data_IF_078768131543
#
_entry.id   IF_078768131543
#
_cell.length_a   1.000
_cell.length_b   1.000
_cell.length_c   1.000
_cell.angle_alpha   90.00
_cell.angle_beta   90.00
_cell.angle_gamma   90.00
#
_symmetry.space_group_name_H-M   'P 1'
#
loop_
_entity.id
_entity.type
_entity.pdbx_description
1 polymer ?
#
# COMPACT_ATOMS: atom_id res chain seq x y z
N UNK A 1 15.72 -14.34 27.13
CA UNK A 1 16.01 -15.43 25.89
C UNK A 1 14.82 -15.44 24.56
N UNK A 2 15.99 -15.24 24.00
CA UNK A 2 14.76 -15.49 22.65
C UNK A 2 15.01 -17.20 22.51
N UNK A 3 13.21 -17.19 22.83
CA UNK A 3 12.60 -18.52 22.55
C UNK A 3 12.78 -19.19 21.08
N UNK A 4 13.70 -20.49 20.82
CA UNK A 4 13.58 -20.83 19.31
C UNK A 4 12.43 -20.96 18.80
N UNK A 5 11.76 -20.70 17.73
CA UNK A 5 10.73 -20.86 17.01
C UNK A 5 10.92 -22.35 16.53
N UNK A 6 9.80 -23.13 16.55
CA UNK A 6 10.03 -24.44 15.93
C UNK A 6 9.42 -24.15 14.72
N UNK A 7 9.70 -23.97 13.35
CA UNK A 7 8.80 -24.47 12.13
C UNK A 7 8.08 -25.84 12.39
N UNK A 8 6.67 -25.52 11.35
CA UNK A 8 5.74 -26.82 11.61
C UNK A 8 5.32 -27.07 9.89
N UNK A 9 5.29 -28.65 9.65
CA UNK A 9 4.59 -28.91 8.28
C UNK A 9 5.88 -28.82 7.62
N UNK A 10 5.37 -28.66 6.45
CA UNK A 10 6.28 -28.64 4.82
C UNK A 10 6.25 -26.97 4.12
N UNK A 11 7.20 -26.53 3.45
CA UNK A 11 7.31 -25.61 2.74
C UNK A 11 6.47 -26.36 1.37
N UNK A 12 5.78 -25.50 0.93
CA UNK A 12 4.54 -26.05 -0.33
C UNK A 12 5.51 -25.68 -1.87
N UNK A 13 5.23 -26.88 -2.50
CA UNK A 13 5.63 -26.64 -3.82
C UNK A 13 5.05 -25.77 -4.41
N UNK A 14 3.21 -25.75 -4.56
CA UNK A 14 2.33 -24.59 -5.18
C UNK A 14 2.48 -23.99 -3.64
N UNK A 15 2.79 -22.38 -4.02
CA UNK A 15 2.31 -21.41 -3.03
C UNK A 15 0.78 -21.07 -3.54
N UNK A 16 0.30 -20.93 -1.93
CA UNK A 16 -0.82 -20.26 -1.86
C UNK A 16 -1.30 -18.57 -1.83
N UNK A 17 -1.91 -18.40 -2.87
CA UNK A 17 -1.98 -16.56 -3.13
C UNK A 17 -3.11 -16.10 -2.26
N UNK A 18 -2.80 -15.20 -1.73
CA UNK A 18 -4.13 -14.37 -0.83
C UNK A 18 -4.35 -13.14 -1.67
N UNK A 19 -5.49 -13.31 -2.09
CA UNK A 19 -5.88 -12.26 -3.20
C UNK A 19 -5.93 -10.79 -2.68
N UNK A 20 -6.26 -10.97 -1.03
CA UNK A 20 -6.63 -9.74 -0.62
C UNK A 20 -5.71 -8.76 -0.21
N UNK A 21 -4.70 -9.83 -0.37
CA UNK A 21 -3.18 -9.21 0.18
C UNK A 21 -2.28 -8.89 -1.15
N UNK A 22 -2.79 -9.27 -2.08
CA UNK A 22 -1.90 -9.86 -3.59
C UNK A 22 -0.80 -10.63 -2.78
N UNK A 23 -0.34 -11.87 -2.41
CA UNK A 23 1.01 -11.78 -1.62
C UNK A 23 0.64 -13.24 -1.71
N UNK A 24 1.93 -14.37 -2.36
CA UNK A 24 1.73 -15.77 -2.51
C UNK A 24 2.51 -16.31 -0.80
N UNK A 25 1.72 -17.06 -0.73
CA UNK A 25 2.58 -17.32 0.91
C UNK A 25 3.12 -19.23 0.56
N UNK A 26 4.09 -20.00 0.95
CA UNK A 26 4.90 -21.02 0.53
C UNK A 26 4.64 -21.92 1.96
N UNK A 27 4.81 -21.17 3.18
CA UNK A 27 4.30 -22.24 3.98
C UNK A 27 3.42 -21.59 5.09
N UNK A 28 3.35 -22.56 6.48
CA UNK A 28 2.34 -21.73 7.48
C UNK A 28 2.85 -20.85 8.36
N UNK A 29 3.96 -20.55 8.73
CA UNK A 29 4.57 -19.18 9.02
C UNK A 29 4.39 -18.00 8.38
N UNK A 30 4.83 -18.18 6.65
CA UNK A 30 4.35 -17.08 6.12
C UNK A 30 2.94 -16.52 5.99
N UNK A 31 1.56 -17.45 6.29
CA UNK A 31 0.48 -17.47 6.38
C UNK A 31 0.63 -16.66 7.34
N UNK A 32 0.95 -17.13 9.07
CA UNK A 32 0.92 -16.02 10.13
C UNK A 32 1.10 -15.06 10.16
N UNK A 33 2.61 -14.74 9.51
CA UNK A 33 3.42 -13.66 9.20
C UNK A 33 2.09 -12.81 8.49
N UNK A 34 1.52 -13.21 6.85
CA UNK A 34 1.13 -12.62 6.35
C UNK A 34 -0.66 -12.03 6.89
N UNK A 35 -1.47 -12.31 7.77
CA UNK A 35 -2.31 -12.28 8.33
C UNK A 35 -2.19 -11.69 9.79
N UNK A 36 -0.84 -11.35 10.38
CA UNK A 36 -0.93 -10.62 11.28
C UNK A 36 -0.93 -9.30 10.83
N UNK A 37 0.14 -8.78 9.90
CA UNK A 37 0.36 -7.73 9.51
C UNK A 37 -0.54 -7.11 8.15
N UNK A 38 -1.15 -7.90 7.72
CA UNK A 38 -2.78 -7.27 7.07
C UNK A 38 -4.37 -7.45 7.59
N UNK A 39 -3.90 -7.69 8.78
CA UNK A 39 -4.99 -8.02 9.44
C UNK A 39 -6.64 -7.32 9.17
N UNK A 40 -6.50 -6.56 8.66
CA UNK A 40 -7.42 -5.47 8.10
C UNK A 40 -7.99 -5.71 6.89
N UNK A 41 -6.87 -6.46 6.00
CA UNK A 41 -7.75 -6.77 4.37
C UNK A 41 -8.22 -8.12 4.87
N UNK A 42 -8.11 -8.62 5.46
CA UNK A 42 -8.56 -9.81 5.66
C UNK A 42 -10.41 -10.43 6.15
N UNK A 43 -10.95 -10.96 5.69
CA UNK A 43 -12.05 -11.01 5.68
C UNK A 43 -12.88 -12.76 5.30
N UNK A 44 -14.01 -12.77 5.42
CA UNK A 44 -14.78 -14.30 5.18
C UNK A 44 -14.05 -15.10 3.91
N UNK A 45 -13.61 -13.85 2.82
CA UNK A 45 -13.57 -14.54 1.81
C UNK A 45 -11.79 -15.21 1.45
N UNK A 46 -11.46 -14.90 2.55
CA UNK A 46 -10.26 -15.32 2.57
C UNK A 46 -9.66 -16.36 3.31
N UNK A 47 -10.90 -17.41 3.69
CA UNK A 47 -10.63 -18.54 4.91
C UNK A 47 -11.77 -19.24 4.10
N UNK A 48 -11.30 -19.66 2.53
CA UNK A 48 -12.42 -20.77 2.39
C UNK A 48 -12.11 -22.18 1.98
N UNK A 49 -12.46 -22.93 1.52
CA UNK A 49 -12.07 -24.60 1.49
C UNK A 49 -10.46 -24.81 0.74
N UNK A 50 -10.26 -23.92 -0.10
CA UNK A 50 -9.28 -23.69 -1.03
C UNK A 50 -7.74 -23.62 -0.05
N UNK A 51 -8.09 -22.93 0.96
CA UNK A 51 -7.25 -22.70 1.71
C UNK A 51 -6.79 -23.66 3.01
N UNK A 52 -7.82 -24.16 3.25
CA UNK A 52 -7.73 -25.39 4.05
C UNK A 52 -7.20 -26.91 3.02
N UNK A 53 -7.53 -27.25 1.81
CA UNK A 53 -6.70 -27.72 0.80
C UNK A 53 -5.37 -27.77 1.26
N UNK A 54 -4.96 -26.82 0.74
CA UNK A 54 -3.62 -26.09 0.53
C UNK A 54 -3.12 -26.24 1.87
N UNK A 55 -3.34 -25.73 3.00
CA UNK A 55 -2.79 -26.24 4.46
C UNK A 55 -2.48 -27.75 4.93
N UNK A 56 -3.88 -28.86 4.48
CA UNK A 56 -3.79 -29.81 4.08
C UNK A 56 -2.30 -30.54 3.57
N UNK A 57 -2.52 -30.02 2.38
CA UNK A 57 -1.92 -31.02 1.22
C UNK A 57 -0.21 -30.10 1.04
N UNK A 58 -0.05 -29.36 0.71
CA UNK A 58 1.21 -28.52 0.92
C UNK A 58 1.61 -27.99 1.99
N UNK A 59 1.62 -27.96 3.08
CA UNK A 59 1.62 -27.51 4.18
C UNK A 59 2.03 -28.91 4.93
N UNK A 60 1.52 -29.86 4.81
CA UNK A 60 1.23 -31.42 5.47
C UNK A 60 0.35 -30.99 6.66
N UNK A 61 -0.22 -30.30 7.19
CA UNK A 61 -0.80 -29.78 8.32
C UNK A 61 -2.59 -30.28 8.56
N UNK A 62 -2.77 -31.53 8.25
CA UNK A 62 -4.20 -32.70 8.22
C UNK A 62 -4.96 -32.06 9.51
N UNK A 63 -4.41 -32.13 10.47
CA UNK A 63 -4.90 -32.06 11.75
C UNK A 63 -5.85 -30.44 11.79
N UNK A 64 -4.61 -29.43 11.76
CA UNK A 64 -5.29 -27.90 12.01
C UNK A 64 -5.99 -27.87 10.78
N UNK A 65 -6.14 -27.88 9.17
CA UNK A 65 -6.96 -28.33 8.29
C UNK A 65 -8.46 -28.63 8.58
N UNK A 66 -8.27 -30.10 9.21
CA UNK A 66 -9.54 -30.39 9.78
C UNK A 66 -10.62 -29.54 10.70
N UNK A 67 -10.00 -28.94 11.51
CA UNK A 67 -10.05 -28.41 12.48
C UNK A 67 -10.35 -27.32 12.38
N UNK A 68 -9.84 -26.61 11.14
CA UNK A 68 -10.48 -25.30 10.70
C UNK A 68 -11.43 -25.37 9.62
N UNK A 69 -12.10 -26.32 8.96
CA UNK A 69 -13.05 -26.98 8.25
C UNK A 69 -14.43 -27.20 9.51
N UNK A 70 -13.95 -27.71 10.18
CA UNK A 70 -14.85 -28.13 11.09
C UNK A 70 -15.67 -26.73 11.88
N UNK A 71 -14.61 -25.65 12.42
CA UNK A 71 -14.93 -24.38 12.61
C UNK A 71 -15.71 -23.51 11.73
N UNK A 72 -14.38 -23.98 10.72
CA UNK A 72 -15.48 -23.05 9.57
C UNK A 72 -17.46 -23.47 9.00
N UNK A 73 -17.21 -24.74 9.11
CA UNK A 73 -18.72 -25.61 9.05
C UNK A 73 -19.46 -25.48 10.41
N UNK A 74 -19.45 -25.16 11.56
CA UNK A 74 -19.99 -24.60 12.40
C UNK A 74 -20.19 -23.09 12.82
N UNK A 75 -19.43 -22.22 11.40
CA UNK A 75 -20.19 -21.09 11.20
C UNK A 75 -19.30 -19.95 12.67
N UNK A 76 -18.58 -20.76 12.83
CA UNK A 76 -17.51 -20.05 13.70
C UNK A 76 -16.74 -18.45 12.94
N UNK A 77 -16.78 -17.36 13.97
CA UNK A 77 -16.11 -16.12 13.43
C UNK A 77 -14.81 -15.97 12.74
N UNK A 78 -14.50 -15.33 11.78
CA UNK A 78 -13.23 -15.42 10.99
C UNK A 78 -11.87 -14.89 12.29
N UNK A 79 -12.12 -14.47 13.39
CA UNK A 79 -11.38 -14.12 14.17
C UNK A 79 -10.80 -15.39 15.50
N UNK A 80 -12.06 -15.94 15.28
CA UNK A 80 -11.80 -17.51 15.87
C UNK A 80 -10.97 -18.49 15.29
N UNK A 81 -11.17 -18.68 13.70
CA UNK A 81 -10.52 -19.25 12.62
C UNK A 81 -9.07 -18.74 13.01
N UNK A 82 -9.12 -17.71 12.63
CA UNK A 82 -7.84 -17.03 12.41
C UNK A 82 -6.78 -17.24 14.09
N UNK A 83 -7.34 -16.83 15.20
CA UNK A 83 -6.77 -17.36 16.58
C UNK A 83 -6.36 -18.61 16.70
N UNK A 84 -7.30 -19.41 16.18
CA UNK A 84 -7.28 -21.01 16.25
C UNK A 84 -5.68 -21.52 15.15
N UNK A 85 -5.99 -20.80 13.94
CA UNK A 85 -4.72 -21.29 13.43
C UNK A 85 -3.33 -20.38 13.50
N UNK A 86 -3.46 -19.36 14.02
CA UNK A 86 -2.03 -18.64 14.88
C UNK A 86 -1.74 -19.43 15.98
N UNK A 87 -2.08 -20.12 17.03
CA UNK A 87 -2.22 -20.14 18.25
C UNK A 87 -1.53 -21.68 17.79
N UNK A 88 -2.29 -22.90 17.20
CA UNK A 88 -1.83 -23.84 16.35
C UNK A 88 -0.04 -23.78 15.87
N UNK A 89 -0.43 -22.99 15.11
CA UNK A 89 1.60 -22.49 14.77
C UNK A 89 2.82 -22.41 15.60
N UNK A 90 2.17 -21.22 16.38
CA UNK A 90 2.91 -20.58 18.44
C UNK A 90 3.55 -19.23 16.84
N UNK A 91 3.53 -19.39 15.70
CA UNK A 91 4.91 -18.30 15.44
C UNK A 91 4.85 -17.20 15.58
N UNK A 92 3.50 -16.76 16.55
CA UNK A 92 3.49 -15.17 16.94
C UNK A 92 3.19 -15.33 18.60
N UNK A 93 3.21 -14.04 19.04
CA UNK A 93 3.29 -13.45 20.76
C UNK A 93 1.48 -13.93 20.76
N UNK A 94 1.70 -13.96 21.89
CA UNK A 94 0.16 -13.66 22.18
C UNK A 94 -0.74 -12.49 22.13
N UNK A 95 0.23 -11.21 22.08
CA UNK A 95 -0.12 -9.97 21.87
C UNK A 95 -0.65 -9.75 20.70
N UNK A 96 0.03 -10.48 19.67
CA UNK A 96 0.29 -10.40 18.33
C UNK A 96 -1.45 -10.51 17.49
N UNK A 97 -1.39 -12.06 18.42
CA UNK A 97 -2.84 -12.79 17.77
C UNK A 97 -3.85 -12.31 18.39
N UNK A 98 -4.32 -11.59 19.84
CA UNK A 98 -4.96 -10.97 20.79
C UNK A 98 -5.57 -9.94 19.73
N UNK A 99 -4.56 -8.60 19.06
CA UNK A 99 -4.60 -7.67 18.51
C UNK A 99 -5.19 -7.59 16.85
N UNK A 100 -4.42 -9.04 16.30
CA UNK A 100 -5.02 -9.52 15.57
C UNK A 100 -6.81 -10.22 15.21
N UNK A 101 -7.17 -10.86 16.49
CA UNK A 101 -8.77 -11.07 16.55
C UNK A 101 -9.14 -9.67 16.94
N UNK A 102 -8.96 -8.53 17.83
CA UNK A 102 -9.41 -7.82 17.93
C UNK A 102 -9.82 -6.94 16.51
N UNK A 103 -8.81 -6.49 15.55
CA UNK A 103 -9.06 -6.29 14.19
C UNK A 103 -10.25 -6.64 13.41
N UNK A 104 -10.01 -7.74 13.40
CA UNK A 104 -10.51 -8.81 12.76
C UNK A 104 -12.07 -8.97 13.27
N UNK A 105 -12.08 -8.71 14.90
CA UNK A 105 -13.70 -8.29 14.86
C UNK A 105 -14.49 -7.36 15.00
N UNK A 106 -13.39 -5.91 14.74
CA UNK A 106 -14.23 -4.61 14.66
C UNK A 106 -14.56 -4.60 12.99
N UNK A 107 -13.31 -5.68 12.19
CA UNK A 107 -13.86 -5.44 10.70
C UNK A 107 -15.05 -6.15 10.36
N UNK A 108 -15.46 -7.12 11.02
CA UNK A 108 -16.52 -7.93 10.78
C UNK A 108 -17.93 -7.47 10.71
N UNK A 109 -17.95 -6.33 12.11
CA UNK A 109 -19.09 -5.25 12.33
C UNK A 109 -19.35 -4.29 11.13
N UNK A 110 -18.45 -3.73 10.08
CA UNK A 110 -18.33 -2.98 9.22
C UNK A 110 -19.34 -3.36 7.75
N UNK A 111 -19.98 -2.42 7.38
CA UNK A 111 -20.57 -2.60 6.25
C UNK A 111 -19.31 -2.71 4.87
N UNK A 112 -19.81 -3.44 4.24
CA UNK A 112 -19.36 -3.55 2.88
C UNK A 112 -18.25 -2.71 2.31
N UNK A 113 -19.23 -0.78 2.14
CA UNK A 113 -18.31 0.17 1.67
C UNK A 113 -17.81 0.77 2.71
N UNK A 114 -17.64 0.63 3.84
CA UNK A 114 -16.56 1.13 5.18
C UNK A 114 -15.22 -0.06 5.01
N UNK A 115 -15.90 -1.41 4.58
CA UNK A 115 -14.67 -2.34 4.55
C UNK A 115 -14.03 -1.88 3.24
N UNK A 116 -14.02 -1.43 2.57
CA UNK A 116 -13.86 -1.34 0.71
C UNK A 116 -12.81 0.47 1.15
N UNK A 117 -13.55 1.01 2.31
CA UNK A 117 -13.04 2.63 2.09
C UNK A 117 -11.61 2.75 3.22
N UNK A 118 -12.08 1.56 3.85
CA UNK A 118 -10.71 1.78 4.90
C UNK A 118 -9.70 0.82 4.28
N UNK A 119 -9.78 -0.09 3.32
CA UNK A 119 -9.04 -1.31 2.65
C UNK A 119 -8.25 -0.38 1.34
N UNK A 120 -8.99 0.36 0.70
CA UNK A 120 -8.20 1.58 -0.15
C UNK A 120 -7.56 2.48 0.46
N UNK A 121 -7.69 3.09 1.62
CA UNK A 121 -6.88 3.71 2.53
C UNK A 121 -5.70 3.25 3.15
N UNK A 122 -5.65 2.13 3.38
CA UNK A 122 -4.43 1.41 3.47
C UNK A 122 -3.88 1.16 2.41
N UNK A 123 -4.43 0.58 1.36
CA UNK A 123 -3.35 0.44 0.15
C UNK A 123 -2.65 1.65 -0.36
N UNK A 124 -3.14 2.62 -0.56
CA UNK A 124 -3.01 3.91 -0.62
C UNK A 124 -1.90 4.28 0.13
N UNK A 125 -1.98 4.66 1.79
CA UNK A 125 -0.73 4.75 2.47
C UNK A 125 0.51 3.93 2.10
N UNK A 126 0.40 2.73 1.87
CA UNK A 126 0.91 1.76 1.86
C UNK A 126 1.65 2.15 0.35
N UNK A 127 1.56 2.32 -0.37
CA UNK A 127 1.95 2.43 -1.74
C UNK A 127 1.27 1.64 -2.66
N UNK A 128 0.88 1.20 -2.77
CA UNK A 128 -0.11 0.16 -3.23
C UNK A 128 -1.26 0.49 -4.34
N UNK A 129 -0.69 1.43 -5.19
CA UNK A 129 -1.76 2.56 -6.24
C UNK A 129 -2.59 1.88 -6.47
N UNK A 130 -1.87 0.91 -7.75
CA UNK A 130 -3.11 0.10 -8.34
C UNK A 130 -4.32 -0.60 -7.52
N UNK A 131 -3.82 -1.11 -6.56
CA UNK A 131 -4.99 -2.41 -5.58
C UNK A 131 -5.57 -0.65 -4.98
N UNK A 132 -5.18 0.25 -4.38
CA UNK A 132 -6.27 1.38 -4.27
C UNK A 132 -6.68 1.90 -5.13
N UNK A 133 -6.41 2.18 -6.08
CA UNK A 133 -7.41 2.53 -7.22
C UNK A 133 -8.71 1.66 -7.83
N UNK A 134 -8.89 0.66 -7.89
CA UNK A 134 -9.15 -0.39 -7.78
C UNK A 134 -10.39 -0.40 -6.55
N UNK A 135 -10.30 -0.58 -5.62
CA UNK A 135 -11.38 -0.02 -5.03
C UNK A 135 -12.04 1.40 -4.54
N UNK A 136 -11.20 1.89 -4.90
CA UNK A 136 -11.59 3.38 -4.48
C UNK A 136 -12.95 3.50 -6.20
N UNK A 137 -12.41 2.99 -7.10
CA UNK A 137 -13.65 3.12 -8.58
C UNK A 137 -14.40 2.11 -8.26
N UNK A 138 -14.05 1.17 -7.49
CA UNK A 138 -15.58 0.34 -7.32
C UNK A 138 -16.23 0.77 -5.74
N UNK A 139 -16.22 2.05 -5.24
CA UNK A 139 -16.73 2.52 -4.07
C UNK A 139 -17.33 3.67 -4.96
N UNK A 140 -16.71 4.83 -5.58
CA UNK A 140 -17.61 5.32 -6.96
C UNK A 140 -18.47 4.97 -7.64
N UNK A 141 -18.46 3.82 -7.76
CA UNK A 141 -19.34 3.09 -8.92
C UNK A 141 -20.62 2.63 -7.77
N UNK A 142 -20.27 2.22 -6.90
CA UNK A 142 -21.21 1.24 -6.28
C UNK A 142 -22.14 1.94 -4.96
N UNK A 143 -21.78 2.99 -4.65
CA UNK A 143 -22.33 4.41 -4.26
C UNK A 143 -22.32 5.80 -4.90
N UNK A 144 -23.41 5.81 -5.64
CA UNK A 144 -23.56 7.26 -6.57
C UNK A 144 -24.04 8.30 -5.62
N UNK A 145 -25.01 8.11 -4.75
CA UNK A 145 -25.11 9.05 -3.65
C UNK A 145 -24.32 8.92 -2.25
N UNK A 146 -22.91 8.80 -2.86
CA UNK A 146 -21.78 8.88 -1.46
C UNK A 146 -21.98 10.67 -1.18
N UNK A 147 -21.52 11.29 -0.17
CA UNK A 147 -21.53 11.82 0.64
C UNK A 147 -20.41 12.94 0.04
N UNK A 148 -20.61 13.90 -0.85
CA UNK A 148 -19.77 14.92 -1.01
C UNK A 148 -18.37 15.20 -0.29
N UNK A 149 -17.93 15.13 1.09
CA UNK A 149 -16.75 15.01 1.62
C UNK A 149 -16.04 13.99 1.40
N UNK A 150 -17.09 12.77 1.54
CA UNK A 150 -16.71 11.23 1.45
C UNK A 150 -15.87 11.05 0.01
N UNK A 151 -16.89 11.64 -1.38
CA UNK A 151 -16.23 11.78 -2.69
C UNK A 151 -14.79 12.74 -3.16
N UNK A 152 -14.54 13.70 -2.29
CA UNK A 152 -13.78 14.69 -2.40
C UNK A 152 -12.39 13.59 -1.47
N UNK A 153 -12.61 13.16 -0.82
CA UNK A 153 -11.57 12.23 0.23
C UNK A 153 -10.91 11.30 -1.16
N UNK A 154 -12.01 10.84 -1.81
CA UNK A 154 -11.44 9.53 -2.16
C UNK A 154 -10.69 10.55 -3.89
N UNK A 155 -11.24 11.24 -4.27
CA UNK A 155 -10.57 12.10 -5.78
C UNK A 155 -9.12 12.82 -5.10
N UNK A 156 -9.01 13.31 -3.82
CA UNK A 156 -7.75 13.86 -3.21
C UNK A 156 -7.42 12.57 -3.00
N UNK A 157 -7.38 11.31 -2.58
CA UNK A 157 -6.27 10.29 -2.57
C UNK A 157 -6.52 10.24 -4.23
N UNK A 158 -6.96 9.89 -4.94
CA UNK A 158 -6.55 9.64 -6.49
C UNK A 158 -5.60 10.63 -7.08
N UNK A 159 -5.39 11.78 -6.94
CA UNK A 159 -4.83 12.75 -7.32
C UNK A 159 -3.63 12.56 -6.34
N UNK A 160 -3.19 12.16 -4.89
CA UNK A 160 -2.00 12.07 -4.41
C UNK A 160 -1.23 10.72 -5.58
N UNK A 161 -2.01 9.75 -5.37
CA UNK A 161 -1.88 8.38 -6.37
C UNK A 161 -1.27 8.80 -7.66
N UNK A 162 -1.90 9.62 -8.44
CA UNK A 162 -1.63 10.25 -9.89
C UNK A 162 -0.37 11.07 -9.36
N UNK A 163 -0.14 11.70 -8.34
CA UNK A 163 1.29 12.73 -8.55
C UNK A 163 2.49 11.75 -8.30
N UNK A 164 2.64 10.48 -6.91
CA UNK A 164 3.16 9.78 -6.51
C UNK A 164 3.78 9.02 -8.25
N UNK A 165 2.75 9.12 -9.49
CA UNK A 165 3.33 7.90 -10.68
C UNK A 165 3.64 9.16 -11.70
N UNK A 166 3.78 10.43 -11.04
CA UNK A 166 4.38 11.69 -12.17
C UNK A 166 3.84 12.00 -12.72
N UNK A 167 2.35 11.21 -13.24
CA UNK A 167 1.00 12.14 -13.63
C UNK A 167 0.49 13.07 -13.54
N UNK A 168 0.79 14.26 -13.44
CA UNK A 168 0.82 15.55 -12.60
C UNK A 168 -0.23 16.17 -12.97
N UNK A 169 -0.62 15.77 -14.63
CA UNK A 169 -1.45 16.37 -15.50
C UNK A 169 -3.12 15.44 -14.53
N UNK A 170 -3.09 14.41 -14.56
CA UNK A 170 -4.18 14.03 -13.96
C UNK A 170 -4.49 14.35 -12.32
N UNK A 171 -3.16 14.10 -11.96
CA UNK A 171 -3.22 14.63 -10.34
C UNK A 171 -3.86 16.18 -10.05
N UNK A 172 -3.34 17.35 -10.95
CA UNK A 172 -3.92 17.87 -10.80
C UNK A 172 -5.57 17.95 -11.28
N UNK A 173 -6.15 17.57 -12.31
CA UNK A 173 -7.51 17.65 -12.05
C UNK A 173 -8.35 16.68 -10.79
N UNK A 174 -7.97 15.75 -10.76
CA UNK A 174 -8.20 15.29 -9.27
C UNK A 174 -8.68 16.06 -8.26
N UNK A 175 -7.49 16.59 -7.80
CA UNK A 175 -7.34 17.53 -6.55
C UNK A 175 -8.34 18.94 -7.02
N UNK A 176 -8.45 19.65 -8.23
CA UNK A 176 -9.36 20.56 -8.58
C UNK A 176 -11.00 20.19 -7.91
N UNK A 177 -11.44 18.30 -8.68
CA UNK A 177 -12.74 17.83 -8.26
C UNK A 177 -12.50 17.78 -6.96
N UNK A 178 -11.63 17.23 -6.05
CA UNK A 178 -11.84 17.35 -4.39
C UNK A 178 -11.98 18.89 -4.25
N UNK A 179 -11.56 19.65 -4.51
CA UNK A 179 -11.45 21.08 -3.66
C UNK A 179 -12.79 21.50 -4.37
N UNK A 180 -13.72 21.08 -5.23
CA UNK A 180 -14.91 21.93 -5.82
C UNK A 180 -15.70 21.30 -4.86
N UNK A 181 -15.49 20.00 -4.63
CA UNK A 181 -16.36 19.17 -3.55
C UNK A 181 -16.48 19.51 -2.04
N UNK A 182 -15.55 19.59 -1.88
CA UNK A 182 -15.10 19.85 -0.16
C UNK A 182 -14.71 21.37 0.27
N UNK A 183 -14.37 21.95 -0.65
CA UNK A 183 -13.61 23.61 -0.43
C UNK A 183 -12.22 23.26 0.44
N UNK A 184 -11.96 22.07 0.37
CA UNK A 184 -10.64 21.78 1.18
C UNK A 184 -9.18 22.27 0.77
N UNK A 185 -8.64 23.41 1.20
CA UNK A 185 -7.55 24.63 0.97
C UNK A 185 -6.08 23.53 1.04
N UNK A 186 -6.15 22.40 1.54
CA UNK A 186 -5.32 21.65 1.02
C UNK A 186 -5.02 20.59 -0.46
N UNK A 187 -6.68 20.69 -1.09
CA UNK A 187 -6.55 20.25 -1.93
C UNK A 187 -6.55 20.95 -3.40
N UNK A 188 -6.41 22.50 -3.01
CA UNK A 188 -6.43 23.66 -3.94
C UNK A 188 -4.63 23.85 -3.65
N UNK A 189 -3.89 23.49 -2.48
CA UNK A 189 -2.54 23.82 -2.55
C UNK A 189 -1.56 22.76 -3.55
N UNK A 190 -2.50 21.47 -3.47
CA UNK A 190 -2.14 20.02 -3.86
C UNK A 190 -2.38 20.25 -5.12
N UNK A 191 -3.39 20.53 -5.87
CA UNK A 191 -3.40 21.06 -7.16
C UNK A 191 -2.79 22.11 -7.58
N UNK A 192 -2.32 23.23 -7.16
CA UNK A 192 -1.45 24.27 -7.95
C UNK A 192 -0.19 23.71 -7.86
N UNK A 193 0.29 22.62 -6.50
CA UNK A 193 1.75 21.77 -6.49
C UNK A 193 1.69 21.09 -7.77
N UNK A 194 0.71 20.34 -8.17
CA UNK A 194 0.75 19.25 -9.86
C UNK A 194 0.76 20.40 -10.67
N UNK A 195 -0.03 21.73 -10.83
CA UNK A 195 0.19 22.48 -12.23
C UNK A 195 2.19 23.02 -12.13
N UNK A 196 2.57 23.26 -11.01
CA UNK A 196 3.91 23.82 -10.72
C UNK A 196 4.97 22.46 -11.37
N UNK A 197 4.35 21.10 -11.09
CA UNK A 197 5.40 20.32 -11.59
C UNK A 197 4.89 19.72 -12.60
N UNK A 198 4.04 19.66 -13.79
CA UNK A 198 3.76 19.94 -15.04
C UNK A 198 4.27 21.23 -16.08
N UNK A 199 3.88 22.49 -15.50
CA UNK A 199 4.70 23.46 -16.26
C UNK A 199 5.66 23.75 -15.73
N UNK A 200 6.36 24.44 -17.00
CA UNK A 200 7.82 25.24 -17.21
C UNK A 200 7.65 26.81 -16.18
N UNK A 201 8.78 27.26 -15.99
CA UNK A 201 8.81 28.05 -14.85
C UNK A 201 7.72 29.55 -15.80
N UNK A 202 7.89 29.80 -16.78
CA UNK A 202 7.08 30.84 -17.36
C UNK A 202 5.72 30.75 -17.55
N UNK A 203 4.92 29.30 -17.97
CA UNK A 203 4.11 29.09 -18.02
C UNK A 203 3.29 28.99 -16.86
N UNK A 204 3.81 28.25 -15.62
CA UNK A 204 3.56 28.68 -14.12
C UNK A 204 3.07 30.06 -13.77
N UNK A 205 4.47 30.86 -13.78
CA UNK A 205 4.25 32.37 -13.52
C UNK A 205 3.45 33.01 -14.16
N UNK A 206 2.75 32.84 -15.51
CA UNK A 206 1.54 33.34 -16.47
C UNK A 206 -0.05 32.56 -15.23
N UNK A 207 0.46 31.75 -15.45
CA UNK A 207 -1.01 31.10 -14.83
C UNK A 207 -0.92 31.72 -13.11
N UNK A 208 -0.15 31.68 -12.22
CA UNK A 208 -0.52 32.43 -11.31
C UNK A 208 -0.98 33.59 -11.42
N UNK A 209 -0.51 34.61 -12.15
CA UNK A 209 -0.44 36.01 -12.25
C UNK A 209 -1.88 36.16 -12.92
N UNK A 210 -2.83 35.23 -13.68
CA UNK A 210 -3.77 35.60 -14.25
C UNK A 210 -4.78 35.03 -12.74
N UNK A 211 -4.48 34.18 -11.74
CA UNK A 211 -5.39 34.26 -10.79
C UNK A 211 -4.89 34.45 -9.20
N UNK A 212 -5.98 34.85 -8.78
CA UNK A 212 -5.72 36.19 -7.48
C UNK A 212 -5.42 34.98 -6.45
N UNK A 213 -6.10 34.46 -6.33
CA UNK A 213 -6.24 33.06 -5.09
C UNK A 213 -5.05 32.59 -5.59
N UNK A 214 -4.48 31.66 -6.27
CA UNK A 214 -3.64 31.20 -6.62
C UNK A 214 -2.02 31.77 -6.34
N UNK A 215 -2.53 33.21 -6.42
CA UNK A 215 -0.87 33.96 -6.29
C UNK A 215 -0.88 33.90 -4.51
N UNK A 216 -2.07 34.26 -3.56
CA UNK A 216 -1.69 33.52 -1.54
C UNK A 216 -1.11 32.21 -1.63
N UNK A 217 -1.86 31.43 -2.24
CA UNK A 217 -1.21 29.76 -2.16
C UNK A 217 -0.30 29.86 -2.81
N UNK A 218 0.73 30.15 -3.99
CA UNK A 218 2.15 30.13 -4.29
C UNK A 218 3.02 30.76 -3.20
N UNK A 219 2.91 31.56 -2.58
CA UNK A 219 4.15 31.74 -1.73
C UNK A 219 3.92 30.79 -0.46
N UNK A 220 3.06 29.57 -0.31
CA UNK A 220 2.81 28.77 0.68
C UNK A 220 3.81 27.84 -0.25
N UNK A 221 3.68 27.33 -1.75
CA UNK A 221 3.50 26.18 -2.62
C UNK A 221 5.58 26.83 -2.56
N UNK A 222 5.86 27.71 -2.84
CA UNK A 222 7.54 27.99 -2.74
C UNK A 222 8.12 27.55 -1.60
N UNK A 223 7.58 28.17 -0.46
CA UNK A 223 8.17 27.66 0.81
C UNK A 223 8.10 26.38 0.91
N UNK A 224 6.96 25.12 0.50
CA UNK A 224 7.07 24.12 0.57
C UNK A 224 8.26 23.22 -0.21
N UNK A 225 8.30 23.94 -1.34
CA UNK A 225 8.98 23.33 -2.76
C UNK A 225 10.70 23.76 -1.76
N UNK A 226 10.96 24.77 -1.64
CA UNK A 226 12.11 25.03 -1.11
C UNK A 226 12.55 24.40 0.07
N UNK A 227 10.94 23.87 1.37
CA UNK A 227 11.97 23.22 2.32
C UNK A 227 11.95 21.51 2.24
N UNK A 228 11.48 21.21 0.44
CA UNK A 228 11.57 19.93 0.13
C UNK A 228 12.84 20.04 -0.68
N UNK A 229 13.47 20.68 -1.34
CA UNK A 229 15.03 21.28 -1.69
C UNK A 229 16.15 20.96 -0.85
N UNK A 230 15.92 21.69 0.59
CA UNK A 230 16.63 21.87 1.58
C UNK A 230 16.98 20.29 2.06
N UNK A 231 15.51 19.86 2.44
CA UNK A 231 15.53 18.17 2.81
C UNK A 231 15.92 17.20 1.62
N UNK A 232 16.17 17.72 0.53
CA UNK A 232 16.76 16.52 -0.51
C UNK A 232 18.27 16.95 -0.49
N UNK A 233 18.61 18.13 -0.47
CA UNK A 233 19.64 18.46 -0.33
C UNK A 233 20.57 18.14 0.40
N UNK A 234 20.24 17.78 1.75
CA UNK A 234 20.79 17.07 3.24
C UNK A 234 20.54 15.66 2.67
N UNK A 235 19.67 14.97 2.48
CA UNK A 235 19.64 13.52 1.98
C UNK A 235 20.57 12.38 1.93
N UNK A 236 21.14 11.62 2.20
CA UNK A 236 22.16 10.40 1.55
C UNK A 236 22.17 10.26 0.51
N UNK A 237 20.85 10.50 -0.38
CA UNK A 237 20.16 10.46 -1.63
C UNK A 237 21.27 11.30 -2.53
N UNK A 238 20.69 12.39 -2.69
CA UNK A 238 21.46 13.83 -2.74
C UNK A 238 23.34 13.21 -2.92
N UNK A 239 23.93 13.35 -1.42
CA UNK A 239 25.34 12.66 -1.56
C UNK A 239 25.51 11.66 -2.30
N UNK A 240 24.70 10.72 -2.70
CA UNK A 240 25.21 9.39 -3.75
C UNK A 240 25.25 10.03 -5.24
N UNK A 241 24.09 10.47 -5.38
CA UNK A 241 23.58 11.60 -7.08
C UNK A 241 25.29 12.29 -7.28
N UNK A 242 25.69 12.85 -6.04
CA UNK A 242 26.98 14.18 -6.08
C UNK A 242 27.85 12.86 -6.14
N UNK A 243 28.53 12.16 -5.76
CA UNK A 243 29.61 11.67 -5.46
C UNK A 243 29.65 10.42 -6.84
N UNK A 244 28.25 10.32 -7.33
CA UNK A 244 28.32 9.64 -9.09
C UNK A 244 28.92 10.64 -9.76
N UNK A 245 28.04 12.01 -10.08
CA UNK A 245 28.55 13.00 -10.88
C UNK A 245 30.31 13.62 -10.37
N UNK A 246 30.99 13.21 -9.61
CA UNK A 246 32.08 13.69 -9.46
C UNK A 246 32.96 12.20 -10.41
N UNK A 247 32.81 11.31 -9.82
CA UNK A 247 33.30 9.79 -10.53
C UNK A 247 33.29 9.90 -11.94
N UNK A 248 31.50 10.19 -12.74
CA UNK A 248 31.88 10.34 -14.24
C UNK A 248 32.46 11.30 -14.67
N UNK A 249 32.90 12.79 -13.87
CA UNK A 249 33.74 13.85 -14.60
C UNK A 249 35.34 13.43 -14.47
N UNK A 250 35.68 12.81 -13.15
CA UNK A 250 37.28 11.99 -12.90
C UNK A 250 37.34 11.22 -14.21
N UNK A 251 36.29 10.86 -14.28
CA UNK A 251 37.08 9.26 -15.46
C UNK A 251 37.07 8.19 -14.50
N UNK A 252 36.91 8.00 -13.28
CA UNK A 252 36.20 7.20 -12.17
C UNK A 252 35.29 5.92 -12.32
N UNK A 253 35.56 5.42 -13.72
CA UNK A 253 34.15 4.48 -14.43
C UNK A 253 33.51 3.41 -13.64
N UNK A 254 34.84 2.71 -13.23
CA UNK A 254 34.58 1.79 -11.98
C UNK A 254 34.05 1.67 -11.00
N UNK A 255 33.83 2.42 -9.89
CA UNK A 255 33.50 3.22 -9.14
C UNK A 255 31.82 3.99 -9.06
N UNK A 256 31.67 4.42 -10.12
CA UNK A 256 30.81 4.67 -10.91
C UNK A 256 29.96 3.42 -11.27
N UNK A 257 30.18 2.77 -12.24
CA UNK A 257 29.56 1.52 -12.59
C UNK A 257 29.61 1.05 -11.22
N UNK A 258 29.81 0.72 -10.09
CA UNK A 258 29.35 -0.35 -8.62
C UNK A 258 28.57 0.02 -7.77
N UNK A 259 28.57 2.01 -7.79
CA UNK A 259 28.04 2.65 -7.32
C UNK A 259 26.33 2.85 -7.44
N UNK A 260 26.05 2.61 -9.35
CA UNK A 260 25.15 2.95 -9.78
C UNK A 260 24.20 1.48 -9.88
N UNK A 261 25.28 0.20 -9.94
CA UNK A 261 24.80 -1.42 -9.67
C UNK A 261 24.28 -1.53 -8.43
N UNK A 262 24.83 -1.30 -7.35
CA UNK A 262 24.04 -1.46 -5.93
C UNK A 262 22.63 -0.40 -6.03
N UNK A 263 22.77 0.93 -6.30
CA UNK A 263 21.19 1.92 -6.86
C UNK A 263 20.28 0.65 -7.09
N UNK A 264 20.95 0.53 -7.88
CA UNK A 264 19.88 -0.12 -9.16
C UNK A 264 19.21 -1.19 -8.69
N UNK A 265 20.19 -2.80 -7.65
CA UNK A 265 19.95 -3.67 -7.17
C UNK A 265 18.91 -3.42 -5.88
N UNK A 266 18.76 -2.30 -5.12
CA UNK A 266 18.16 -1.77 -4.41
C UNK A 266 16.70 -1.53 -4.34
N UNK A 267 16.49 -0.21 -5.87
CA UNK A 267 15.16 -0.75 -6.79
C UNK A 267 14.77 -1.09 -7.19
N UNK A 268 15.56 -2.29 -7.70
CA UNK A 268 15.02 -3.58 -8.15
C UNK A 268 14.24 -4.30 -7.33
N UNK A 269 15.32 -4.49 -5.78
CA UNK A 269 14.29 -5.30 -4.34
C UNK A 269 13.70 -4.31 -4.25
N UNK A 270 13.40 -3.04 -4.06
CA UNK A 270 12.07 -2.60 -3.58
C UNK A 270 10.79 -2.72 -4.57
N UNK A 271 11.26 -2.52 -5.23
CA UNK A 271 9.90 -2.89 -6.81
C UNK A 271 9.44 -4.20 -6.71
N UNK A 272 10.43 -5.03 -6.76
CA UNK A 272 9.87 -6.81 -6.77
C UNK A 272 9.08 -6.86 -5.45
N UNK A 273 10.02 -5.86 -4.26
CA UNK A 273 8.50 -6.01 -2.73
C UNK A 273 7.28 -5.13 -3.31
N UNK A 274 7.01 -4.36 -4.15
CA UNK A 274 5.66 -3.73 -5.04
C UNK A 274 4.90 -4.30 -5.72
N UNK A 275 5.69 -5.59 -6.63
CA UNK A 275 5.05 -5.83 -7.73
C UNK A 275 5.77 -7.61 -7.88
N UNK A 276 5.98 -8.36 -6.94
CA UNK A 276 5.78 -9.72 -6.70
C UNK A 276 4.54 -9.39 -5.80
N UNK A 277 3.92 -8.86 -5.67
CA UNK A 277 2.66 -8.25 -4.95
C UNK A 277 1.32 -7.86 -5.68
N UNK A 278 1.98 -8.59 -7.21
CA UNK A 278 0.72 -8.07 -8.62
C UNK A 278 0.88 -9.46 -9.29
N UNK A 279 1.89 -9.56 -9.50
CA UNK A 279 2.52 -10.58 -10.92
C UNK A 279 1.75 -12.46 -10.77
N UNK A 280 1.38 -12.71 -9.77
CA UNK A 280 0.86 -14.03 -9.27
C UNK A 280 -0.64 -14.04 -9.78
N UNK A 281 -1.57 -12.71 -9.96
CA UNK A 281 -2.96 -13.00 -10.60
C UNK A 281 -3.17 -12.84 -11.85
N UNK A 282 -2.06 -13.07 -12.71
CA UNK A 282 -2.51 -13.39 -14.03
C UNK A 282 -1.86 -14.43 -14.31
N UNK A 283 -1.85 -15.85 -14.01
CA UNK A 283 -1.82 -17.09 -14.60
C UNK A 283 -2.40 -18.00 -14.03
#
# INVERSE_FOLDING_TARGET
>A
MTKPILCIGTYAENPYHIEKVGRNVYCIEELCYCLVHNAFLIDEECFVQDLFDWIEKECSLVRLADELRSMAAKRCSLASLVGTLLDYVGYNTRKEIDETEEILRENAGMDIYRKKLARADFLMNSGRYNMAFREYEFLLTNMPEMDRNMRAGIEHNEGVMYARLFLFDKAKDMFMRAYEDSGNKESYIQYLMAVRMEYDDKEYVAYIAENEVAYEASLEIEKRLKESEELYGASGDNITMRALSVYKAEGNMHEYYTQVGEMTEKLKADYRGLVKETAAAVR
#
